data_IF_143571936024
#
_entry.id   IF_143571936024
#
_cell.length_a   1.000
_cell.length_b   1.000
_cell.length_c   1.000
_cell.angle_alpha   90.00
_cell.angle_beta   90.00
_cell.angle_gamma   90.00
#
_symmetry.space_group_name_H-M   'P 1'
#
loop_
_entity.id
_entity.type
_entity.pdbx_description
1 polymer ?
#
# COMPACT_ATOMS: atom_id res chain seq x y z
N UNK A 1 -20.32 7.40 25.21
CA UNK A 1 -20.92 7.34 23.58
C UNK A 1 -21.94 8.52 23.17
N UNK A 2 -22.87 8.73 23.74
CA UNK A 2 -23.97 9.91 23.40
C UNK A 2 -23.46 10.98 23.52
N UNK A 3 -22.30 11.57 24.47
CA UNK A 3 -21.36 12.79 24.41
C UNK A 3 -20.44 12.58 22.95
N UNK A 4 -20.08 11.80 22.27
CA UNK A 4 -19.09 11.74 21.11
C UNK A 4 -19.91 11.86 20.09
N UNK A 5 -21.09 11.59 20.04
CA UNK A 5 -21.95 11.62 19.06
C UNK A 5 -23.16 13.14 18.92
N UNK A 6 -22.99 13.76 20.28
CA UNK A 6 -23.28 14.91 20.07
C UNK A 6 -21.95 15.63 19.56
N UNK A 7 -20.60 15.83 19.93
CA UNK A 7 -19.57 16.67 19.65
C UNK A 7 -19.27 16.32 18.33
N UNK A 8 -19.56 15.72 17.70
CA UNK A 8 -19.62 15.04 16.47
C UNK A 8 -20.30 16.39 15.27
N UNK A 9 -21.78 15.76 15.93
CA UNK A 9 -23.14 16.81 15.21
C UNK A 9 -22.67 18.29 15.21
N UNK A 10 -22.00 18.80 16.18
CA UNK A 10 -21.85 20.04 16.25
C UNK A 10 -20.70 20.43 14.85
N UNK A 11 -19.83 19.36 14.95
CA UNK A 11 -18.98 19.95 13.69
C UNK A 11 -19.55 19.60 11.85
N UNK A 12 -21.09 18.70 12.65
CA UNK A 12 -21.50 18.66 10.85
C UNK A 12 -22.66 20.47 10.72
N UNK A 13 -22.12 20.99 9.89
CA UNK A 13 -22.87 21.78 9.26
C UNK A 13 -24.68 21.67 8.59
N UNK A 14 -24.55 20.70 8.18
CA UNK A 14 -26.17 20.25 7.44
C UNK A 14 -27.16 18.95 8.40
N UNK A 15 -27.80 19.61 8.72
CA UNK A 15 -28.59 19.04 9.25
C UNK A 15 -28.74 17.17 8.97
N UNK A 16 -28.98 16.85 7.84
CA UNK A 16 -29.37 15.49 7.06
C UNK A 16 -27.76 14.89 7.34
N UNK A 17 -26.66 15.36 7.68
CA UNK A 17 -25.10 14.63 7.95
C UNK A 17 -25.45 14.45 9.56
N UNK A 18 -25.85 14.81 10.51
CA UNK A 18 -26.05 14.61 12.02
C UNK A 18 -26.67 13.31 12.07
N UNK A 19 -25.40 12.59 13.00
CA UNK A 19 -25.64 11.17 13.20
C UNK A 19 -26.81 11.55 14.43
N UNK A 20 -27.71 10.35 14.66
CA UNK A 20 -28.61 9.94 15.21
C UNK A 20 -28.54 9.21 16.10
N UNK A 21 -29.54 8.80 17.34
CA UNK A 21 -28.52 7.74 18.08
C UNK A 21 -28.21 6.54 17.87
N UNK A 22 -27.67 6.46 16.89
CA UNK A 22 -27.05 5.12 16.37
C UNK A 22 -25.55 4.65 16.57
N UNK A 23 -25.63 3.78 17.59
CA UNK A 23 -24.60 3.12 17.77
C UNK A 23 -23.66 3.13 17.08
N UNK A 24 -22.14 3.89 17.23
CA UNK A 24 -21.10 4.23 16.04
C UNK A 24 -20.68 2.69 15.99
N UNK A 25 -21.12 1.60 15.14
CA UNK A 25 -20.10 0.37 14.78
C UNK A 25 -18.24 0.78 14.54
N UNK A 26 -17.53 0.07 15.04
CA UNK A 26 -16.35 0.64 15.05
C UNK A 26 -15.46 -0.82 14.60
N UNK A 27 -16.55 -2.21 14.52
CA UNK A 27 -16.33 -3.43 14.24
C UNK A 27 -16.44 -3.22 12.47
N UNK A 28 -15.44 -3.99 12.43
CA UNK A 28 -15.17 -4.39 10.21
C UNK A 28 -14.42 -5.93 10.53
N UNK A 29 -15.84 -7.15 10.23
CA UNK A 29 -14.95 -8.54 10.09
C UNK A 29 -14.71 -8.53 12.02
N UNK A 30 -13.27 -9.01 11.87
CA UNK A 30 -12.69 -9.46 13.23
C UNK A 30 -11.97 -7.89 13.80
N UNK A 31 -11.65 -7.10 12.85
CA UNK A 31 -10.90 -6.14 13.28
C UNK A 31 -11.69 -4.87 14.47
N UNK A 32 -11.20 -4.78 15.47
CA UNK A 32 -11.52 -2.96 16.06
C UNK A 32 -10.35 -2.29 15.70
N UNK A 33 -11.58 -1.13 14.54
CA UNK A 33 -10.77 -0.34 13.61
C UNK A 33 -10.23 1.04 14.58
N UNK A 34 -10.44 0.93 16.35
CA UNK A 34 -9.91 2.34 17.02
C UNK A 34 -8.86 1.72 17.29
N UNK A 35 -8.26 -0.14 17.71
CA UNK A 35 -6.79 -0.51 18.19
C UNK A 35 -6.14 -1.19 16.44
N UNK A 36 -5.16 -1.20 17.27
CA UNK A 36 -3.76 -2.10 16.42
C UNK A 36 -4.56 -3.76 16.14
N UNK A 37 -4.45 -4.39 14.96
CA UNK A 37 -4.71 -5.58 14.74
C UNK A 37 -3.94 -6.53 15.40
N UNK A 38 -5.24 -7.34 16.02
CA UNK A 38 -4.11 -8.29 16.80
C UNK A 38 -3.13 -9.38 16.29
N UNK A 39 -3.60 -9.96 14.81
CA UNK A 39 -3.04 -10.45 14.20
C UNK A 39 -2.05 -10.18 12.82
N UNK A 40 -1.97 -8.67 12.88
CA UNK A 40 -0.87 -8.05 11.76
C UNK A 40 -1.17 -8.31 10.74
N UNK A 41 -2.25 -8.96 10.68
CA UNK A 41 -2.56 -9.15 9.09
C UNK A 41 -2.57 -7.94 8.45
N UNK A 42 -3.00 -7.03 8.67
CA UNK A 42 -3.11 -5.57 8.29
C UNK A 42 -1.48 -4.87 7.64
N UNK A 43 -0.98 -5.45 8.84
CA UNK A 43 0.65 -4.34 8.84
C UNK A 43 1.18 -5.22 7.39
N UNK A 44 1.38 -6.49 7.69
CA UNK A 44 1.89 -7.56 6.81
C UNK A 44 1.73 -6.88 5.16
N UNK A 45 -0.11 -7.40 4.95
CA UNK A 45 -0.74 -7.00 3.62
C UNK A 45 -0.05 -5.99 3.12
N UNK A 46 -0.47 -4.98 4.00
CA UNK A 46 -0.12 -3.58 3.53
C UNK A 46 1.85 -3.00 3.05
N UNK A 47 2.17 -3.79 3.81
CA UNK A 47 4.33 -4.05 3.25
C UNK A 47 3.93 -4.97 1.89
N UNK A 48 3.32 -5.99 1.77
CA UNK A 48 3.76 -6.67 0.68
C UNK A 48 3.18 -5.55 -0.77
N UNK A 49 1.77 -5.21 -0.16
CA UNK A 49 1.15 -4.31 -1.18
C UNK A 49 2.10 -2.87 -1.78
N UNK A 50 2.87 -2.65 -0.72
CA UNK A 50 3.93 -1.06 -1.25
C UNK A 50 5.28 -2.40 -1.63
N UNK A 51 5.45 -3.18 -1.55
CA UNK A 51 6.67 -3.78 -2.45
C UNK A 51 6.06 -4.10 -3.69
N UNK A 52 4.96 -4.49 -3.92
CA UNK A 52 5.01 -4.98 -5.32
C UNK A 52 4.41 -3.32 -6.28
N UNK A 53 4.15 -2.30 -5.45
CA UNK A 53 3.61 -1.11 -6.11
C UNK A 53 5.22 -0.59 -6.71
N UNK A 54 5.71 -0.63 -5.28
CA UNK A 54 7.20 -0.27 -5.89
C UNK A 54 7.89 -0.67 -7.05
N UNK A 55 7.77 -2.33 -6.95
CA UNK A 55 8.26 -2.88 -7.62
C UNK A 55 7.49 -2.77 -9.70
N UNK A 56 6.23 -2.24 -9.32
CA UNK A 56 6.04 -2.22 -10.66
C UNK A 56 6.38 -1.20 -11.50
N UNK A 57 6.77 0.30 -10.60
CA UNK A 57 7.16 1.15 -10.94
C UNK A 57 8.87 1.56 -11.24
N UNK A 58 9.40 -0.16 -10.83
CA UNK A 58 11.12 0.18 -11.25
C UNK A 58 11.33 -0.07 -12.81
N UNK A 59 10.57 -0.69 -13.81
CA UNK A 59 10.59 -0.70 -15.14
C UNK A 59 10.54 0.67 -15.57
N UNK A 60 9.93 1.46 -15.00
CA UNK A 60 9.85 3.24 -15.70
C UNK A 60 10.64 3.72 -15.45
N UNK A 61 11.38 3.49 -14.24
CA UNK A 61 12.48 4.17 -13.83
C UNK A 61 13.84 3.41 -14.56
N UNK A 62 13.97 2.16 -14.82
CA UNK A 62 15.20 1.35 -15.78
C UNK A 62 14.94 2.33 -17.63
N UNK A 63 13.77 2.26 -17.80
CA UNK A 63 13.88 2.94 -19.46
C UNK A 63 14.23 4.20 -19.04
N UNK A 64 14.04 5.38 -17.89
CA UNK A 64 14.38 6.64 -17.71
C UNK A 64 15.77 6.96 -17.79
N UNK A 65 16.47 5.91 -16.89
CA UNK A 65 18.16 5.52 -16.59
C UNK A 65 18.81 5.36 -18.25
N UNK A 66 18.19 4.37 -18.56
CA UNK A 66 18.93 3.82 -19.80
C UNK A 66 18.42 5.28 -21.16
N UNK A 67 17.66 5.89 -20.66
CA UNK A 67 17.26 6.91 -21.79
C UNK A 67 18.40 8.17 -21.56
N UNK A 68 18.89 8.16 -20.29
CA UNK A 68 19.66 9.20 -19.52
C UNK A 68 21.28 8.76 -19.63
N UNK A 69 21.07 7.40 -19.76
CA UNK A 69 22.75 6.63 -19.86
C UNK A 69 23.53 6.61 -21.79
N UNK A 70 23.41 8.03 -21.98
CA UNK A 70 24.12 8.54 -23.03
C UNK A 70 25.40 8.46 -22.75
N UNK A 71 26.13 8.13 -21.31
CA UNK A 71 27.42 8.84 -21.23
C UNK A 71 27.65 7.53 -20.13
N UNK A 72 29.22 6.92 -20.38
CA UNK A 72 29.46 5.81 -19.78
C UNK A 72 29.94 6.22 -18.00
N UNK A 73 29.58 5.87 -17.02
CA UNK A 73 30.15 6.05 -15.64
C UNK A 73 29.56 5.08 -14.68
N UNK A 74 30.23 4.96 -13.70
CA UNK A 74 30.48 3.91 -12.47
C UNK A 74 29.33 4.70 -11.68
N UNK A 75 28.65 5.68 -11.96
CA UNK A 75 27.66 5.97 -10.93
C UNK A 75 25.82 5.05 -11.52
N UNK A 76 26.07 4.66 -12.44
CA UNK A 76 24.32 3.92 -12.63
C UNK A 76 24.40 2.56 -11.98
N UNK A 77 25.27 1.59 -11.57
CA UNK A 77 25.64 0.63 -10.71
C UNK A 77 25.06 1.13 -9.44
N UNK A 78 25.93 2.21 -9.06
CA UNK A 78 25.91 2.66 -7.27
C UNK A 78 23.94 2.81 -7.16
N UNK A 79 23.52 4.15 -7.96
CA UNK A 79 22.26 4.87 -7.88
C UNK A 79 21.21 3.27 -8.45
N UNK A 80 21.30 2.25 -9.24
CA UNK A 80 20.85 1.10 -9.67
C UNK A 80 20.85 0.12 -8.37
N UNK A 81 21.52 0.32 -7.55
CA UNK A 81 22.14 -0.67 -6.26
C UNK A 81 21.26 0.15 -5.07
N UNK A 82 21.09 1.42 -5.27
CA UNK A 82 20.63 2.22 -3.90
C UNK A 82 19.18 2.05 -3.87
N UNK A 83 18.54 1.90 -5.57
CA UNK A 83 17.14 2.27 -5.60
C UNK A 83 16.42 0.32 -5.40
N UNK A 84 17.23 -0.37 -5.58
CA UNK A 84 17.00 -1.95 -4.90
C UNK A 84 16.88 -2.15 -3.15
N UNK A 85 18.05 -1.06 -2.81
CA UNK A 85 17.93 -1.32 -1.14
C UNK A 85 16.72 -0.74 -0.61
N UNK A 86 16.55 0.94 -1.32
CA UNK A 86 14.74 1.18 -1.20
C UNK A 86 13.74 0.34 -1.16
N UNK A 87 13.70 -0.15 -2.44
CA UNK A 87 12.58 -1.11 -2.29
C UNK A 87 12.27 -1.87 -1.21
N UNK A 88 13.11 -2.56 -0.87
CA UNK A 88 13.10 -3.31 0.22
C UNK A 88 12.61 -2.89 1.38
N UNK A 89 13.49 -1.75 1.87
CA UNK A 89 13.94 -1.26 3.10
C UNK A 89 12.31 -0.33 3.38
N UNK A 90 11.77 0.39 2.92
CA UNK A 90 10.27 0.89 2.95
C UNK A 90 9.30 0.33 2.95
N UNK A 91 9.12 -1.04 2.57
CA UNK A 91 7.72 -1.62 2.50
C UNK A 91 8.07 -2.55 4.03
N UNK A 92 9.72 -3.21 4.47
CA UNK A 92 9.89 -3.53 5.62
C UNK A 92 9.18 -2.40 6.89
N UNK A 93 9.87 -1.15 6.89
CA UNK A 93 9.48 -0.05 7.77
C UNK A 93 8.34 0.19 7.90
N UNK A 94 7.13 0.03 7.18
CA UNK A 94 6.12 0.18 6.85
C UNK A 94 5.23 -0.78 7.51
N UNK A 95 5.57 -2.19 7.17
CA UNK A 95 5.05 -3.13 8.46
C UNK A 95 5.37 -3.10 9.64
N UNK A 96 6.57 -2.61 10.36
CA UNK A 96 6.98 -2.12 11.37
C UNK A 96 5.81 -1.37 12.16
N UNK A 97 6.28 -0.01 11.55
CA UNK A 97 5.66 1.10 12.22
C UNK A 97 3.31 0.69 11.79
N UNK A 98 3.41 -0.06 11.25
CA UNK A 98 1.78 -0.50 10.78
C UNK A 98 1.54 -1.22 12.25
N UNK A 99 2.34 -1.94 12.71
CA UNK A 99 1.97 -3.28 13.67
C UNK A 99 1.40 -2.06 14.81
N UNK A 100 2.12 -1.11 14.96
CA UNK A 100 1.18 0.17 16.29
C UNK A 100 0.36 0.94 15.79
N UNK A 101 0.04 0.78 14.60
CA UNK A 101 -1.36 1.54 13.88
C UNK A 101 -2.84 1.09 13.86
N UNK A 102 -3.49 1.81 14.49
CA UNK A 102 -4.76 1.50 14.52
C UNK A 102 -5.68 0.59 13.41
N UNK A 103 -5.94 -0.68 13.48
CA UNK A 103 -6.42 -1.40 12.01
C UNK A 103 -7.26 -0.13 11.14
N UNK A 104 -7.82 0.64 12.04
CA UNK A 104 -8.64 1.70 10.63
C UNK A 104 -7.87 2.35 9.80
N UNK A 105 -6.77 2.66 10.09
CA UNK A 105 -5.98 3.48 9.48
C UNK A 105 -4.99 2.42 8.44
N UNK A 106 -4.83 1.14 8.51
CA UNK A 106 -3.72 0.42 7.96
C UNK A 106 -4.53 -0.41 6.91
N UNK A 107 -6.24 -0.24 7.46
CA UNK A 107 -7.53 -0.71 5.96
C UNK A 107 -7.31 0.31 5.01
N UNK A 108 -7.37 1.90 5.28
CA UNK A 108 -7.28 2.82 4.58
C UNK A 108 -5.93 3.11 3.84
N UNK A 109 -5.17 2.83 4.55
CA UNK A 109 -3.59 2.33 3.81
C UNK A 109 -3.67 0.92 2.47
N UNK A 110 -4.17 0.01 2.80
CA UNK A 110 -3.93 -1.08 2.50
C UNK A 110 -4.80 -0.95 1.12
N UNK A 111 -6.15 -0.38 1.09
CA UNK A 111 -7.25 -0.30 0.33
C UNK A 111 -6.74 1.01 -0.36
N UNK A 112 -6.13 1.88 -0.27
CA UNK A 112 -5.47 2.97 -1.09
C UNK A 112 -4.38 2.36 -1.82
N UNK A 113 -3.48 1.75 -1.57
CA UNK A 113 -2.03 1.38 -2.14
C UNK A 113 -3.51 -0.06 -3.46
N UNK A 114 -3.84 -0.72 -2.67
CA UNK A 114 -4.62 -1.33 -3.90
C UNK A 114 -5.09 -0.85 -5.25
N UNK A 115 -5.60 0.62 -4.70
CA UNK A 115 -6.40 1.15 -5.82
C UNK A 115 -5.09 2.00 -6.72
N UNK A 116 -4.64 2.30 -5.85
CA UNK A 116 -3.08 2.50 -6.71
C UNK A 116 -2.46 1.83 -8.23
N UNK A 117 -2.13 0.45 -7.20
CA UNK A 117 -1.49 -0.81 -7.87
C UNK A 117 -2.89 -0.80 -9.34
N UNK A 118 -4.11 -0.90 -8.78
CA UNK A 118 -5.06 -1.68 -10.13
C UNK A 118 -4.78 -0.16 -11.03
N UNK A 119 -4.59 1.22 -10.40
CA UNK A 119 -4.73 2.22 -11.44
C UNK A 119 -3.33 2.37 -12.01
N UNK A 120 -2.17 1.97 -11.45
CA UNK A 120 -0.96 1.66 -12.08
C UNK A 120 -1.00 0.46 -12.97
N UNK A 121 -1.60 -0.50 -12.91
CA UNK A 121 -1.65 -1.28 -13.49
C UNK A 121 -2.49 -1.34 -15.07
N UNK A 122 -3.50 -0.38 -14.89
CA UNK A 122 -4.60 -0.10 -15.91
C UNK A 122 -3.63 0.93 -17.10
N UNK A 123 -2.78 2.01 -16.70
CA UNK A 123 -1.87 3.15 -16.95
C UNK A 123 -0.47 2.46 -17.56
N UNK A 124 -0.26 1.85 -16.92
CA UNK A 124 1.10 0.97 -17.30
C UNK A 124 1.62 -0.42 -17.46
N UNK A 125 0.63 -1.19 -16.73
CA UNK A 125 0.81 -2.36 -17.12
C UNK A 125 1.58 -3.02 -16.09
N UNK A 126 1.70 -4.10 -15.76
CA UNK A 126 2.26 -5.28 -15.00
C UNK A 126 3.96 -4.89 -14.71
N UNK A 127 4.69 -3.24 -15.28
CA UNK A 127 5.65 -2.93 -15.33
C UNK A 127 6.33 -4.16 -15.31
N UNK A 128 7.27 -4.00 -14.02
CA UNK A 128 8.74 -5.22 -13.81
C UNK A 128 7.91 -5.81 -13.08
N UNK A 129 6.88 -6.22 -12.84
CA UNK A 129 6.32 -7.70 -12.13
C UNK A 129 5.42 -8.64 -13.22
N UNK A 130 5.94 -8.20 -14.70
CA UNK A 130 5.93 -9.45 -15.53
C UNK A 130 6.70 -10.66 -15.30
N UNK A 131 8.29 -10.29 -15.33
CA UNK A 131 8.93 -11.24 -15.35
C UNK A 131 8.40 -11.96 -14.46
N UNK A 132 7.90 -11.93 -13.17
CA UNK A 132 7.92 -12.83 -12.10
C UNK A 132 6.62 -13.57 -12.15
N UNK A 133 5.50 -12.93 -13.11
CA UNK A 133 3.97 -13.68 -13.36
C UNK A 133 4.41 -14.73 -14.47
N UNK A 134 5.55 -14.43 -15.34
CA UNK A 134 5.64 -15.03 -16.70
C UNK A 134 6.42 -16.55 -15.86
N UNK A 135 7.03 -16.15 -14.93
CA UNK A 135 7.97 -17.46 -14.19
C UNK A 135 7.06 -18.80 -13.18
N UNK A 136 5.96 -17.68 -12.75
CA UNK A 136 4.85 -18.33 -11.79
C UNK A 136 3.94 -18.86 -13.31
N UNK A 137 3.81 -18.67 -14.21
CA UNK A 137 3.09 -19.44 -15.72
C UNK A 137 3.80 -20.52 -15.83
N UNK A 138 4.85 -20.55 -15.92
CA UNK A 138 5.88 -21.47 -16.46
C UNK A 138 6.36 -22.71 -15.52
N UNK A 139 5.83 -22.52 -14.25
CA UNK A 139 6.19 -23.56 -13.42
C UNK A 139 5.01 -23.81 -12.65
N UNK A 140 3.77 -23.50 -13.27
CA UNK A 140 2.38 -23.96 -13.17
C UNK A 140 2.22 -25.07 -14.33
N UNK A 141 2.76 -24.69 -15.80
CA UNK A 141 2.31 -25.08 -17.06
C UNK A 141 3.24 -26.51 -16.68
N UNK A 142 4.59 -26.96 -16.07
CA UNK A 142 5.54 -27.94 -15.97
C UNK A 142 5.12 -29.17 -14.35
N UNK A 143 3.76 -28.60 -13.95
CA UNK A 143 3.56 -29.44 -13.22
C UNK A 143 1.95 -30.00 -13.43
#
# INVERSE_FOLDING_TARGET
MITTITHINTQLYFDFLKLGDTILKTRFFYLDLTKPDPFYITAVLSGILQFIASKMMMPAIEKAEKAAEKTPGKMDDLAYNMQQQSLYMMPVMSVIIGVTLPAGIMLYIVTTTLFSIVQNYCINGWGGVKPWIDKIKLWKRKN
#
